data_IF_961399462571
#
_entry.id   IF_961399462571
#
_cell.length_a   1.000
_cell.length_b   1.000
_cell.length_c   1.000
_cell.angle_alpha   90.00
_cell.angle_beta   90.00
_cell.angle_gamma   90.00
#
_symmetry.space_group_name_H-M   'P 1'
#
loop_
_entity.id
_entity.type
_entity.pdbx_description
1 polymer ?
#
# COMPACT_ATOMS: atom_id res chain seq x y z
N UNK A 1 -57.79 12.12 -39.00
CA UNK A 1 -56.45 11.39 -39.76
C UNK A 1 -55.59 11.76 -38.69
N UNK A 2 -55.60 11.53 -37.10
CA UNK A 2 -54.89 12.10 -35.88
C UNK A 2 -54.52 11.18 -35.06
N UNK A 3 -54.31 9.81 -35.26
CA UNK A 3 -54.33 8.92 -33.65
C UNK A 3 -53.15 7.74 -34.60
N UNK A 4 -52.38 8.07 -35.35
CA UNK A 4 -51.13 7.01 -35.78
C UNK A 4 -49.90 7.61 -35.74
N UNK A 5 -49.74 8.85 -34.96
CA UNK A 5 -48.08 9.09 -34.89
C UNK A 5 -47.74 9.01 -33.58
N UNK A 6 -48.95 9.15 -32.37
CA UNK A 6 -48.39 9.29 -30.63
C UNK A 6 -48.37 7.74 -29.96
N UNK A 7 -48.50 6.83 -31.00
CA UNK A 7 -47.77 5.72 -30.59
C UNK A 7 -46.46 5.29 -30.48
N UNK A 8 -45.66 5.84 -31.66
CA UNK A 8 -44.31 5.53 -31.62
C UNK A 8 -43.28 6.49 -30.76
N UNK A 9 -43.71 7.33 -30.23
CA UNK A 9 -43.21 7.79 -29.02
C UNK A 9 -42.94 7.30 -27.49
N UNK A 10 -44.09 6.76 -27.30
CA UNK A 10 -43.96 5.88 -26.47
C UNK A 10 -43.21 4.70 -25.93
N UNK A 11 -42.96 4.10 -26.95
CA UNK A 11 -41.87 2.54 -27.16
C UNK A 11 -40.44 3.09 -26.77
N UNK A 12 -40.01 4.65 -27.61
CA UNK A 12 -38.64 4.71 -27.59
C UNK A 12 -38.25 5.28 -25.91
N UNK A 13 -39.06 6.04 -25.08
CA UNK A 13 -39.03 6.37 -23.39
C UNK A 13 -38.54 4.57 -22.61
N UNK A 14 -38.81 3.43 -23.22
CA UNK A 14 -38.62 2.16 -22.41
C UNK A 14 -37.20 1.99 -22.21
N UNK A 15 -36.18 2.72 -23.44
CA UNK A 15 -34.89 1.81 -23.52
C UNK A 15 -33.66 2.63 -22.75
N UNK A 16 -34.62 3.56 -21.69
CA UNK A 16 -33.65 4.30 -20.93
C UNK A 16 -34.58 3.75 -19.07
N UNK A 17 -34.51 2.26 -19.38
CA UNK A 17 -33.98 1.55 -17.75
C UNK A 17 -32.69 1.54 -17.65
N UNK A 18 -32.17 2.26 -16.79
CA UNK A 18 -31.09 1.91 -16.18
C UNK A 18 -30.47 0.46 -15.72
N UNK A 19 -29.32 0.46 -17.00
CA UNK A 19 -28.78 -0.51 -16.80
C UNK A 19 -28.06 -0.54 -15.52
N UNK A 20 -28.89 -1.04 -14.51
CA UNK A 20 -28.23 -1.02 -13.03
C UNK A 20 -27.37 -2.59 -13.54
N UNK A 21 -25.83 -2.19 -13.84
CA UNK A 21 -24.94 -3.44 -13.84
C UNK A 21 -24.85 -3.93 -12.51
N UNK A 22 -25.75 -4.83 -12.31
CA UNK A 22 -25.12 -5.71 -11.19
C UNK A 22 -23.87 -6.04 -11.25
N UNK A 23 -22.48 -5.05 -11.15
CA UNK A 23 -21.50 -5.66 -11.23
C UNK A 23 -21.52 -6.31 -9.66
N UNK A 24 -21.67 -7.67 -10.03
CA UNK A 24 -20.99 -8.87 -8.89
C UNK A 24 -19.59 -8.78 -8.77
N UNK A 25 -19.29 -7.86 -8.65
CA UNK A 25 -17.78 -7.99 -8.41
C UNK A 25 -17.55 -8.20 -6.61
N UNK A 26 -17.52 -9.86 -6.24
CA UNK A 26 -17.43 -9.83 -5.21
C UNK A 26 -16.14 -8.99 -4.63
N UNK A 27 -16.59 -7.98 -3.62
CA UNK A 27 -16.25 -7.11 -3.34
C UNK A 27 -15.37 -8.41 -2.34
N UNK A 28 -13.92 -8.35 -2.81
CA UNK A 28 -12.88 -8.32 -2.09
C UNK A 28 -12.56 -7.75 -0.65
N UNK A 29 -12.80 -9.05 0.04
CA UNK A 29 -12.43 -8.12 1.44
C UNK A 29 -11.39 -7.19 1.87
N UNK A 30 -11.91 -5.98 2.68
CA UNK A 30 -11.02 -5.19 2.54
C UNK A 30 -10.04 -5.00 3.27
N UNK A 31 -8.60 -5.10 3.11
CA UNK A 31 -7.43 -5.42 3.97
C UNK A 31 -7.77 -5.02 5.22
N UNK A 32 -8.24 -4.06 5.56
CA UNK A 32 -8.53 -3.45 7.05
C UNK A 32 -9.54 -4.65 7.87
N UNK A 33 -10.63 -5.07 6.79
CA UNK A 33 -11.27 -5.88 7.80
C UNK A 33 -10.64 -7.46 8.28
N UNK A 34 -9.96 -7.22 7.72
CA UNK A 34 -8.80 -8.87 7.70
C UNK A 34 -8.22 -8.71 8.89
N UNK A 35 -7.78 -9.70 9.40
CA UNK A 35 -6.90 -9.56 10.98
C UNK A 35 -5.20 -9.62 10.44
N UNK A 36 -4.74 -8.59 11.72
CA UNK A 36 -3.49 -8.24 11.68
C UNK A 36 -2.89 -9.61 12.55
N UNK A 37 -1.72 -9.73 11.35
CA UNK A 37 -1.04 -10.75 12.37
C UNK A 37 0.57 -9.88 12.70
N UNK A 38 1.05 -10.13 13.84
CA UNK A 38 2.14 -9.24 14.37
C UNK A 38 3.60 -10.65 13.67
N UNK A 39 4.45 -9.74 13.30
CA UNK A 39 5.46 -9.96 12.87
C UNK A 39 6.30 -10.74 14.31
N UNK A 40 6.67 -12.00 14.16
CA UNK A 40 7.26 -12.65 15.62
C UNK A 40 9.18 -13.18 15.22
N UNK A 41 9.18 -13.10 14.11
CA UNK A 41 10.55 -12.95 13.80
C UNK A 41 10.93 -12.57 12.26
N UNK A 42 12.46 -11.74 12.32
CA UNK A 42 12.76 -11.58 10.76
C UNK A 42 12.84 -12.62 10.01
N UNK A 43 12.51 -13.80 10.38
CA UNK A 43 12.83 -14.92 9.48
C UNK A 43 11.23 -15.15 8.45
N UNK A 44 10.38 -14.43 9.45
CA UNK A 44 8.87 -14.54 8.11
C UNK A 44 8.87 -13.51 6.89
N UNK A 45 10.10 -12.81 6.94
CA UNK A 45 10.37 -11.84 6.29
C UNK A 45 11.22 -12.84 4.65
N UNK A 46 10.97 -12.27 3.79
CA UNK A 46 11.23 -13.13 2.74
C UNK A 46 12.48 -12.18 1.98
N UNK A 47 13.89 -12.33 1.63
CA UNK A 47 14.52 -11.58 1.15
C UNK A 47 14.10 -10.90 0.41
N UNK A 48 14.29 -9.52 -0.61
CA UNK A 48 14.04 -8.95 -1.76
C UNK A 48 13.01 -7.85 -1.78
N UNK A 49 12.28 -7.69 -2.74
CA UNK A 49 11.10 -6.39 -2.51
C UNK A 49 9.79 -6.72 -2.66
N UNK A 50 9.34 -5.77 -2.03
CA UNK A 50 8.02 -6.14 -1.39
C UNK A 50 7.44 -4.60 -2.37
N UNK A 51 6.39 -4.54 -3.11
CA UNK A 51 6.19 -3.41 -3.11
C UNK A 51 4.91 -3.07 -3.50
N UNK A 52 5.11 -1.68 -3.12
CA UNK A 52 4.08 -0.69 -2.75
C UNK A 52 2.29 -0.91 -3.19
N UNK A 53 1.67 -1.02 -2.53
CA UNK A 53 0.20 -0.81 -2.96
C UNK A 53 -0.84 -0.29 -2.31
N UNK A 54 -0.32 0.28 -1.20
CA UNK A 54 -1.72 1.43 -0.79
C UNK A 54 -1.09 1.98 0.81
N UNK A 55 -1.91 2.40 1.28
CA UNK A 55 -1.80 3.31 2.44
C UNK A 55 -3.60 3.72 3.00
N UNK A 56 -3.09 3.32 4.60
CA UNK A 56 -4.07 3.39 5.30
C UNK A 56 -3.99 4.40 6.40
N UNK A 57 -4.88 5.68 6.47
CA UNK A 57 -4.60 6.71 7.19
C UNK A 57 -5.70 7.10 8.19
N UNK A 58 -5.29 7.00 9.95
CA UNK A 58 -6.08 7.04 10.50
C UNK A 58 -7.49 6.22 10.35
N UNK A 59 -9.01 6.34 10.78
CA UNK A 59 -9.72 5.66 10.81
C UNK A 59 -10.10 5.27 9.54
N UNK A 60 -9.73 5.97 8.34
CA UNK A 60 -10.08 5.81 6.90
C UNK A 60 -9.48 4.55 6.35
N UNK A 61 -10.82 4.03 5.57
CA UNK A 61 -9.83 2.84 4.72
C UNK A 61 -8.97 3.08 3.87
N UNK A 62 -7.47 2.50 3.52
CA UNK A 62 -7.15 2.14 2.95
C UNK A 62 -6.91 2.25 1.31
N UNK A 63 -6.72 3.06 0.92
CA UNK A 63 -6.60 3.32 -0.82
C UNK A 63 -5.60 2.74 -1.26
N UNK A 64 -5.93 1.19 -1.62
CA UNK A 64 -5.34 0.49 -2.50
C UNK A 64 -5.26 1.30 -3.83
N UNK A 65 -3.95 0.75 -4.31
CA UNK A 65 -3.88 0.63 -6.17
C UNK A 65 -4.26 0.07 -6.67
N UNK A 66 -5.04 0.89 -8.19
CA UNK A 66 -5.77 -0.19 -8.95
C UNK A 66 -4.39 -0.64 -9.55
N UNK A 67 -5.38 -2.39 -9.83
CA UNK A 67 -4.01 -3.54 -10.18
C UNK A 67 -3.46 -3.08 -11.91
N UNK A 68 -4.19 -2.08 -12.64
CA UNK A 68 -3.69 -1.70 -13.96
C UNK A 68 -3.32 -0.31 -13.43
N UNK A 69 -2.95 0.23 -12.78
CA UNK A 69 -2.35 1.51 -12.61
C UNK A 69 -1.10 2.16 -13.31
N UNK A 70 -0.87 2.62 -13.92
CA UNK A 70 0.20 3.22 -15.08
C UNK A 70 1.06 4.38 -13.52
N UNK A 71 0.79 4.59 -12.52
CA UNK A 71 1.82 4.86 -11.48
C UNK A 71 2.57 4.51 -11.24
N UNK A 72 3.89 5.52 -11.40
CA UNK A 72 5.08 4.87 -10.75
C UNK A 72 5.18 4.54 -9.36
N UNK A 73 4.41 5.10 -8.07
CA UNK A 73 4.18 4.92 -7.03
C UNK A 73 4.57 2.83 -6.99
N UNK A 74 3.41 2.34 -8.02
CA UNK A 74 3.73 0.78 -7.55
C UNK A 74 4.68 0.50 -7.65
N UNK A 75 5.98 1.13 -8.08
CA UNK A 75 7.50 0.34 -8.16
C UNK A 75 8.43 0.92 -6.96
N UNK A 76 7.63 1.59 -6.38
CA UNK A 76 7.97 2.14 -4.72
C UNK A 76 8.25 0.40 -4.04
N UNK A 77 9.28 0.19 -3.22
CA UNK A 77 9.39 -0.85 -2.76
C UNK A 77 10.04 -1.37 -1.60
N UNK A 78 9.93 -1.70 -0.44
CA UNK A 78 10.57 -2.45 0.96
C UNK A 78 11.52 -3.26 0.39
N UNK A 79 12.83 -3.09 0.21
CA UNK A 79 13.90 -4.05 -0.41
C UNK A 79 14.30 -4.72 1.27
N UNK A 80 14.00 -5.93 1.25
CA UNK A 80 14.85 -6.89 2.63
C UNK A 80 15.97 -7.20 2.43
N UNK A 81 17.01 -6.45 3.04
CA UNK A 81 18.13 -6.94 3.11
C UNK A 81 18.55 -7.66 4.37
N UNK A 82 18.90 -9.05 3.90
CA UNK A 82 19.74 -9.97 4.92
C UNK A 82 21.20 -10.09 5.11
N UNK A 83 21.54 -10.57 6.06
CA UNK A 83 22.95 -10.74 5.95
C UNK A 83 23.27 -12.62 5.77
N UNK A 84 24.73 -12.85 5.93
CA UNK A 84 24.88 -14.07 5.32
C UNK A 84 24.76 -15.38 6.57
N UNK A 85 23.50 -14.61 7.55
CA UNK A 85 23.29 -15.93 8.00
C UNK A 85 21.63 -15.60 8.55
N UNK A 86 21.41 -15.12 7.39
CA UNK A 86 19.61 -14.64 7.10
C UNK A 86 19.22 -13.86 8.36
N UNK A 87 19.61 -12.95 9.19
CA UNK A 87 19.51 -11.94 9.88
C UNK A 87 19.42 -10.54 9.05
N UNK A 88 18.15 -10.12 9.37
CA UNK A 88 17.32 -8.67 8.77
C UNK A 88 19.10 -7.60 8.91
N UNK A 89 19.59 -7.41 8.33
CA UNK A 89 20.88 -6.24 8.31
C UNK A 89 19.87 -4.82 7.83
N UNK A 90 19.37 -4.60 6.83
CA UNK A 90 18.58 -3.43 6.29
C UNK A 90 17.84 -3.22 5.57
N UNK A 91 16.70 -2.40 5.79
CA UNK A 91 15.28 -2.16 4.67
C UNK A 91 15.76 -0.87 4.08
N UNK A 92 15.14 -0.78 2.78
CA UNK A 92 15.05 -0.01 1.88
C UNK A 92 14.34 0.45 1.68
N UNK A 93 13.60 1.65 1.83
CA UNK A 93 12.79 2.29 1.00
C UNK A 93 12.86 2.88 -0.04
N UNK A 94 12.74 2.56 -1.93
CA UNK A 94 13.03 3.56 -2.79
C UNK A 94 11.39 3.65 -3.38
N UNK A 95 11.63 4.91 -3.72
CA UNK A 95 11.07 6.01 -4.26
C UNK A 95 11.24 5.55 -5.79
N UNK A 96 10.12 5.59 -6.78
CA UNK A 96 10.37 5.83 -8.11
C UNK A 96 8.93 7.04 -8.62
N UNK A 97 9.62 7.65 -9.59
CA UNK A 97 9.11 8.91 -10.15
C UNK A 97 8.86 8.49 -11.67
N UNK A 98 8.11 9.45 -12.08
CA UNK A 98 8.17 9.28 -13.69
C UNK A 98 8.76 9.99 -14.65
N UNK A 99 9.77 9.59 -15.21
CA UNK A 99 11.08 10.11 -15.87
C UNK A 99 11.03 9.36 -17.23
N UNK A 100 11.90 10.03 -18.88
CA UNK A 100 11.52 10.28 -19.89
C UNK A 100 11.35 8.72 -20.13
N UNK A 101 12.46 7.54 -20.16
CA UNK A 101 12.29 6.57 -20.21
C UNK A 101 11.69 5.80 -19.33
N UNK A 102 10.15 6.13 -18.45
CA UNK A 102 9.53 5.30 -18.02
C UNK A 102 9.96 5.50 -16.19
N UNK A 103 9.35 4.59 -15.10
CA UNK A 103 9.89 4.94 -14.03
C UNK A 103 10.95 4.66 -13.27
N UNK A 104 11.57 5.89 -12.59
CA UNK A 104 12.94 5.49 -12.31
C UNK A 104 12.84 5.83 -10.58
N UNK A 105 14.09 5.30 -10.31
CA UNK A 105 13.98 5.29 -8.52
C UNK A 105 14.77 6.72 -8.43
N UNK A 106 14.33 7.82 -7.68
CA UNK A 106 14.91 8.92 -7.63
C UNK A 106 15.51 8.84 -6.24
N UNK A 107 14.94 8.46 -5.25
CA UNK A 107 15.51 8.34 -3.82
C UNK A 107 15.31 7.16 -3.06
N UNK A 108 16.14 6.76 -2.29
CA UNK A 108 16.09 5.50 -1.10
C UNK A 108 16.15 6.16 0.30
N UNK A 109 15.24 5.24 0.86
CA UNK A 109 15.22 5.89 2.40
C UNK A 109 15.45 4.37 3.62
N UNK A 110 16.48 4.65 4.04
CA UNK A 110 17.19 3.75 4.56
C UNK A 110 16.49 3.74 6.86
N UNK A 111 16.30 2.25 6.71
CA UNK A 111 16.06 1.40 8.01
C UNK A 111 17.12 0.65 8.58
N UNK A 112 17.27 1.29 9.31
CA UNK A 112 18.71 0.83 10.50
C UNK A 112 18.70 0.30 12.22
N UNK A 113 19.83 -0.35 12.42
CA UNK A 113 19.52 -0.52 13.63
C UNK A 113 18.22 -0.96 14.03
N UNK A 114 18.03 -1.97 13.53
CA UNK A 114 16.42 -3.10 13.39
C UNK A 114 17.16 -3.93 13.79
N UNK A 115 16.00 -3.83 15.53
CA UNK A 115 15.21 -4.98 16.24
C UNK A 115 14.26 -5.46 16.35
N UNK A 116 13.62 -6.31 16.37
CA UNK A 116 12.31 -6.65 17.16
C UNK A 116 11.98 -6.15 18.50
N UNK A 117 11.70 -5.33 18.97
CA UNK A 117 11.37 -5.00 20.33
C UNK A 117 10.90 -6.18 21.11
N UNK A 118 9.22 -6.20 20.78
CA UNK A 118 8.35 -7.44 20.62
C UNK A 118 7.92 -7.90 19.49
N UNK A 119 6.74 -8.59 19.83
CA UNK A 119 5.57 -9.37 18.71
C UNK A 119 5.03 -8.21 17.88
N UNK A 120 5.60 -7.65 16.51
CA UNK A 120 4.66 -7.01 16.04
C UNK A 120 5.19 -5.70 15.94
N UNK A 121 6.47 -5.08 16.81
CA UNK A 121 6.78 -4.28 16.78
C UNK A 121 8.65 -3.81 16.57
N UNK A 122 8.96 -3.18 15.35
CA UNK A 122 10.07 -2.89 15.02
C UNK A 122 10.84 -1.88 15.59
N UNK A 123 11.89 -1.75 16.37
CA UNK A 123 12.78 -0.52 16.48
C UNK A 123 13.38 -0.29 15.25
N UNK A 124 13.80 1.29 14.93
CA UNK A 124 14.24 1.45 13.73
C UNK A 124 15.34 2.45 13.75
N UNK A 125 15.83 2.69 12.93
CA UNK A 125 16.34 4.32 12.13
C UNK A 125 16.32 4.08 11.10
N UNK A 126 15.40 5.64 10.90
CA UNK A 126 15.49 5.77 9.41
C UNK A 126 16.39 7.10 9.04
N UNK A 127 16.98 6.65 8.13
CA UNK A 127 17.91 7.83 7.30
C UNK A 127 17.52 8.08 5.65
N UNK A 128 17.87 9.52 5.59
CA UNK A 128 17.58 9.86 4.08
C UNK A 128 18.93 9.15 3.75
N UNK A 129 19.34 9.70 1.88
CA UNK A 129 19.86 9.10 1.41
C UNK A 129 21.28 9.75 1.34
N UNK A 130 21.22 10.82 2.37
CA UNK A 130 22.65 11.72 2.69
C UNK A 130 22.70 11.26 4.75
N UNK A 131 22.29 10.19 4.83
CA UNK A 131 22.20 9.84 6.36
C UNK A 131 21.93 10.94 7.80
N UNK A 132 21.02 11.88 7.12
CA UNK A 132 20.67 12.70 8.06
C UNK A 132 19.22 11.68 8.68
N UNK A 133 19.04 11.34 10.14
CA UNK A 133 18.31 10.97 11.10
C UNK A 133 16.81 11.37 10.19
N UNK A 134 16.18 10.84 9.91
CA UNK A 134 14.38 11.31 9.87
C UNK A 134 13.57 10.82 11.23
N UNK A 135 14.09 9.39 11.37
CA UNK A 135 13.12 8.98 12.85
C UNK A 135 14.30 8.25 13.68
N UNK A 136 13.81 7.57 14.86
CA UNK A 136 14.52 6.82 15.77
C UNK A 136 13.25 6.23 16.47
N UNK A 137 12.77 5.11 16.67
CA UNK A 137 11.69 4.38 17.74
C UNK A 137 11.15 3.78 17.21
N UNK A 138 9.90 3.33 17.98
CA UNK A 138 9.35 1.93 18.28
C UNK A 138 8.04 1.92 17.02
N UNK A 139 7.95 1.12 15.50
CA UNK A 139 6.84 1.10 14.60
C UNK A 139 6.31 0.19 14.99
N UNK A 140 4.94 0.08 14.81
CA UNK A 140 3.97 -1.44 14.28
C UNK A 140 4.55 -1.84 13.07
N UNK A 141 4.45 -3.50 12.89
CA UNK A 141 5.31 -3.67 11.94
C UNK A 141 4.88 -5.29 11.78
N UNK A 142 4.18 -5.82 10.68
CA UNK A 142 3.66 -7.08 10.45
C UNK A 142 2.55 -7.40 9.24
N UNK A 143 1.96 -8.23 9.02
CA UNK A 143 0.96 -8.77 8.21
C UNK A 143 -0.52 -8.53 8.09
N UNK A 144 -0.94 -8.24 7.20
CA UNK A 144 -2.38 -7.60 7.11
C UNK A 144 -3.30 -8.21 5.52
N UNK A 145 -3.86 -9.16 5.25
CA UNK A 145 -4.70 -9.50 4.45
C UNK A 145 -3.50 -10.21 2.89
N UNK A 146 -2.37 -10.89 3.39
CA UNK A 146 -1.12 -11.28 3.27
C UNK A 146 -0.24 -9.72 2.66
N UNK A 147 -0.73 -8.58 3.27
CA UNK A 147 0.73 -7.77 2.75
C UNK A 147 1.49 -7.50 4.10
N UNK A 148 2.07 -7.07 3.70
CA UNK A 148 3.51 -6.43 4.85
C UNK A 148 2.89 -4.83 4.82
N UNK A 149 2.96 -4.96 6.22
CA UNK A 149 2.46 -3.48 6.55
C UNK A 149 3.23 -2.93 7.74
N UNK A 150 3.37 -2.01 7.89
CA UNK A 150 4.45 -1.01 8.03
C UNK A 150 3.79 0.22 8.50
N UNK A 151 3.86 0.75 10.05
CA UNK A 151 3.81 2.13 10.66
C UNK A 151 4.53 3.29 9.69
N UNK A 152 3.90 4.35 9.46
CA UNK A 152 4.72 5.62 7.75
C UNK A 152 4.88 6.38 8.97
N UNK A 153 6.33 7.15 9.01
CA UNK A 153 7.06 7.39 9.95
C UNK A 153 8.33 8.72 8.62
N UNK A 154 7.64 8.30 7.25
CA UNK A 154 8.41 8.45 6.20
C UNK A 154 7.86 9.52 5.15
N UNK A 155 6.20 9.21 4.65
CA UNK A 155 6.01 9.78 4.07
C UNK A 155 5.04 11.66 4.06
N UNK A 156 5.23 12.59 3.60
CA UNK A 156 4.63 13.81 3.95
C UNK A 156 3.45 13.79 4.56
N UNK A 157 2.50 13.04 4.52
CA UNK A 157 1.08 12.99 5.20
C UNK A 157 0.99 14.48 6.33
N UNK A 158 0.09 14.90 6.27
CA UNK A 158 -0.43 15.57 7.43
C UNK A 158 -1.57 15.26 8.10
N UNK A 159 -1.49 14.12 9.16
CA UNK A 159 -2.54 13.58 10.07
C UNK A 159 -3.81 14.89 10.60
N UNK A 160 -4.88 14.39 10.62
CA UNK A 160 -5.70 15.43 10.85
C UNK A 160 -5.87 15.02 12.65
N UNK A 161 -6.02 13.83 12.92
CA UNK A 161 -5.65 13.25 14.53
C UNK A 161 -4.31 13.09 14.75
N UNK A 162 -4.02 14.25 16.12
CA UNK A 162 -2.08 13.46 15.90
C UNK A 162 -2.05 12.61 17.21
N UNK A 163 -2.59 11.29 17.61
CA UNK A 163 -3.08 10.12 17.86
C UNK A 163 -3.39 9.63 16.25
N UNK A 164 -3.82 9.66 15.59
CA UNK A 164 -3.93 8.65 14.49
C UNK A 164 -2.83 8.30 13.94
N UNK A 165 -2.52 6.72 13.62
CA UNK A 165 -1.68 5.86 12.77
C UNK A 165 -2.45 5.64 11.18
N UNK A 166 -0.78 5.86 10.71
CA UNK A 166 -1.03 5.61 8.83
C UNK A 166 -0.22 4.52 8.70
N UNK A 167 -0.61 3.97 8.26
CA UNK A 167 0.60 2.81 7.70
C UNK A 167 0.36 2.42 5.85
N UNK A 168 1.61 2.19 5.75
CA UNK A 168 1.79 1.77 4.24
C UNK A 168 1.91 0.09 4.31
N UNK A 169 1.17 -0.17 2.88
CA UNK A 169 0.68 -1.42 2.65
C UNK A 169 1.95 -2.03 1.60
N UNK A 170 2.34 -3.35 1.51
CA UNK A 170 3.25 -3.65 0.43
C UNK A 170 3.30 -5.01 0.30
N UNK A 171 3.59 -5.70 -1.13
CA UNK A 171 3.00 -7.16 -1.38
C UNK A 171 4.45 -7.66 -2.09
N UNK A 172 4.59 -8.75 -1.63
CA UNK A 172 5.83 -9.20 -2.09
C UNK A 172 5.04 -9.67 -3.14
N UNK A 173 5.91 -9.75 -4.77
CA UNK A 173 5.22 -10.62 -6.32
C UNK A 173 6.44 -11.78 -5.97
N UNK A 174 6.27 -13.12 -5.59
CA UNK A 174 6.90 -14.18 -5.81
C UNK A 174 7.11 -14.86 -7.76
N UNK A 175 8.43 -14.56 -7.93
CA UNK A 175 8.37 -14.73 -9.43
C UNK A 175 8.23 -16.39 -9.49
#
# INVERSE_FOLDING_TARGET
MLIKETLLIALCLLLFSCSKSDDDSVDEPDVFSLEYFPIKSFDELDRGSYFYRGFQAEDRKASMLLENTTSCVRFNDLYIHKDSLENLSLIEYNFHESGQLGCNRYKTILFQENRLYEEGILFTTIRDPYGKRLFKGLLEFGFQGGYLRIEDKISNYVKKDPEGKVYMYFKMIKK
#
